data_IF_414481494997
#
_entry.id   IF_414481494997
#
_cell.length_a   1.000
_cell.length_b   1.000
_cell.length_c   1.000
_cell.angle_alpha   90.00
_cell.angle_beta   90.00
_cell.angle_gamma   90.00
#
_symmetry.space_group_name_H-M   'P 1'
#
loop_
_entity.id
_entity.type
_entity.pdbx_description
1 polymer ?
#
# COMPACT_ATOMS: atom_id res chain seq x y z
N UNK A 1 -3.94 18.15 -8.41
CA UNK A 1 -3.31 16.67 -7.82
C UNK A 1 -2.14 17.09 -7.21
N UNK A 2 -2.41 16.91 -5.99
CA UNK A 2 -1.33 17.27 -4.98
C UNK A 2 -1.93 15.83 -3.80
N UNK A 3 -2.58 15.43 -3.49
CA UNK A 3 -3.39 14.79 -2.05
C UNK A 3 -2.51 13.25 -2.68
N UNK A 4 -2.28 12.95 -4.00
CA UNK A 4 -1.62 11.74 -3.93
C UNK A 4 -0.38 12.22 -3.28
N UNK A 5 0.65 12.60 -3.77
CA UNK A 5 1.72 12.66 -3.63
C UNK A 5 2.02 13.15 -2.60
N UNK A 6 1.55 14.24 -1.49
CA UNK A 6 1.25 14.07 -0.06
C UNK A 6 1.42 12.99 0.79
N UNK A 7 0.30 12.02 0.61
CA UNK A 7 -0.03 10.36 1.12
C UNK A 7 1.43 9.72 1.09
N UNK A 8 1.77 9.99 -0.13
CA UNK A 8 3.13 8.82 -0.37
C UNK A 8 4.17 9.37 0.44
N UNK A 9 4.76 10.55 0.86
CA UNK A 9 5.29 11.00 1.27
C UNK A 9 5.34 11.43 2.86
N UNK A 10 3.99 11.41 3.30
CA UNK A 10 3.44 11.41 4.88
C UNK A 10 4.39 10.94 5.83
N UNK A 11 5.44 11.42 6.38
CA UNK A 11 5.96 11.13 7.72
C UNK A 11 5.65 9.74 8.70
N UNK A 12 4.91 9.73 9.21
CA UNK A 12 4.15 9.07 9.89
C UNK A 12 3.42 7.70 9.36
N UNK A 13 3.33 7.85 7.72
CA UNK A 13 2.89 6.52 7.05
C UNK A 13 3.98 5.88 6.82
N UNK A 14 4.07 4.40 7.39
CA UNK A 14 4.86 3.19 7.30
C UNK A 14 4.58 1.78 6.59
N UNK A 15 3.27 1.91 6.66
CA UNK A 15 2.75 0.79 5.76
C UNK A 15 1.81 0.99 4.35
N UNK A 16 1.97 0.53 3.18
CA UNK A 16 1.17 0.88 2.43
C UNK A 16 0.36 -1.02 2.08
N UNK A 17 -0.25 -0.93 0.78
CA UNK A 17 -0.86 -2.22 0.35
C UNK A 17 -1.60 -1.90 -0.73
N UNK A 18 -0.86 -2.54 -1.89
CA UNK A 18 -1.89 -1.93 -2.87
C UNK A 18 -2.52 -3.40 -3.79
N UNK A 19 -3.56 -3.07 -4.87
CA UNK A 19 -4.13 -4.18 -5.63
C UNK A 19 -4.55 -3.46 -6.81
N UNK A 20 -4.35 -4.59 -7.59
CA UNK A 20 -4.72 -3.92 -9.39
C UNK A 20 -5.92 -4.89 -9.89
N UNK A 21 -6.87 -4.08 -10.41
CA UNK A 21 -7.69 -5.37 -11.37
C UNK A 21 -7.80 -4.62 -12.58
N UNK A 22 -8.26 -5.58 -13.69
CA UNK A 22 -8.41 -4.84 -14.68
C UNK A 22 -10.42 -5.47 -14.96
N UNK A 23 -11.34 -4.40 -14.89
CA UNK A 23 -12.40 -4.23 -14.73
C UNK A 23 -12.85 -3.49 -16.40
N UNK A 24 -13.59 -4.84 -16.87
CA UNK A 24 -14.14 -5.26 -18.40
C UNK A 24 -15.17 -3.81 -18.56
N UNK A 25 -16.48 -3.60 -17.44
CA UNK A 25 -16.96 -2.28 -17.93
C UNK A 25 -16.90 -1.87 -16.37
N UNK A 26 -16.55 -0.36 -16.49
CA UNK A 26 -16.61 0.18 -14.92
C UNK A 26 -17.38 1.80 -15.25
N UNK A 27 -18.53 1.74 -14.77
CA UNK A 27 -19.25 3.25 -14.85
C UNK A 27 -18.52 4.40 -14.08
N UNK A 28 -17.79 5.39 -13.78
CA UNK A 28 -17.15 6.25 -13.50
C UNK A 28 -17.97 7.46 -14.06
N UNK A 29 -18.26 8.49 -13.06
CA UNK A 29 -19.54 9.70 -12.93
C UNK A 29 -20.18 9.88 -14.52
N UNK A 30 -21.16 8.58 -14.73
CA UNK A 30 -22.27 8.44 -15.34
C UNK A 30 -21.45 8.11 -16.66
N UNK A 31 -20.04 7.87 -17.00
CA UNK A 31 -19.77 6.87 -17.81
C UNK A 31 -19.27 5.99 -18.22
N UNK A 32 -19.26 5.15 -19.13
CA UNK A 32 -18.81 3.52 -19.08
C UNK A 32 -17.09 3.09 -20.18
N UNK A 33 -16.45 3.19 -18.97
CA UNK A 33 -15.08 2.57 -19.41
C UNK A 33 -15.16 1.26 -19.77
N UNK A 34 -14.53 1.02 -20.56
CA UNK A 34 -14.59 -0.16 -21.04
C UNK A 34 -12.88 -0.74 -21.43
N UNK A 35 -13.10 -2.18 -20.26
CA UNK A 35 -11.48 -2.61 -19.89
C UNK A 35 -10.90 -1.66 -19.25
N UNK A 36 -10.97 -0.74 -18.03
CA UNK A 36 -10.25 0.05 -16.88
C UNK A 36 -9.48 -0.64 -16.46
N UNK A 37 -8.45 -0.35 -16.06
CA UNK A 37 -7.42 -0.71 -15.03
C UNK A 37 -7.29 0.22 -13.85
N UNK A 38 -8.02 -0.84 -12.10
CA UNK A 38 -8.38 -0.04 -11.25
C UNK A 38 -7.17 -0.55 -10.36
N UNK A 39 -6.36 0.52 -9.87
CA UNK A 39 -5.49 0.54 -9.12
C UNK A 39 -5.74 1.41 -7.63
N UNK A 40 -5.37 0.41 -6.88
CA UNK A 40 -5.82 0.65 -5.52
C UNK A 40 -4.53 0.72 -4.35
N UNK A 41 -4.13 1.85 -3.06
CA UNK A 41 -3.16 1.87 -2.49
C UNK A 41 -4.06 1.92 -1.13
N UNK A 42 -3.71 1.43 0.58
CA UNK A 42 -4.14 1.77 1.28
C UNK A 42 -3.08 1.99 2.07
N UNK A 43 -2.99 3.19 2.88
CA UNK A 43 -1.94 3.69 3.58
C UNK A 43 -2.52 3.65 5.10
N UNK A 44 -1.42 3.40 5.98
CA UNK A 44 -1.50 3.36 7.55
C UNK A 44 0.07 3.47 8.05
N UNK A 45 -0.15 4.67 8.94
CA UNK A 45 -1.27 5.30 8.85
C UNK A 45 -1.78 6.54 8.01
N UNK A 46 -3.01 6.73 7.87
CA UNK A 46 -3.77 7.66 7.04
C UNK A 46 -2.89 9.26 7.07
N UNK A 47 -2.79 9.72 6.25
CA UNK A 47 -2.02 10.87 6.13
C UNK A 47 -2.81 11.98 5.32
N UNK A 48 -2.82 12.83 4.70
CA UNK A 48 -3.78 14.51 4.31
C UNK A 48 -4.20 14.99 5.10
N UNK A 49 -3.91 14.81 6.28
CA UNK A 49 -4.79 15.82 7.09
C UNK A 49 -4.81 17.24 7.04
N UNK A 50 -6.24 17.61 6.72
CA UNK A 50 -6.50 19.01 6.44
C UNK A 50 -5.52 20.16 7.41
N UNK A 51 -4.85 21.14 6.47
CA UNK A 51 -4.55 21.99 7.52
C UNK A 51 -2.36 21.27 7.83
N UNK A 52 -2.07 19.70 7.75
CA UNK A 52 -1.12 19.32 8.40
C UNK A 52 -0.61 19.20 7.48
N UNK A 53 0.88 19.30 7.33
CA UNK A 53 2.06 19.39 6.27
C UNK A 53 2.76 17.95 6.47
N UNK A 54 3.17 17.43 5.60
CA UNK A 54 3.27 15.66 4.99
C UNK A 54 4.66 15.02 6.41
N UNK A 55 5.63 16.43 6.49
CA UNK A 55 6.58 15.82 7.14
C UNK A 55 6.96 17.52 7.86
N UNK A 56 7.86 17.40 8.80
CA UNK A 56 8.79 18.27 9.15
C UNK A 56 10.02 18.68 8.50
N UNK A 57 10.02 20.58 8.44
CA UNK A 57 11.30 20.84 7.85
C UNK A 57 12.53 20.72 8.79
N UNK A 58 13.29 20.22 8.40
CA UNK A 58 14.49 19.89 8.97
C UNK A 58 15.56 18.99 8.27
N UNK A 59 16.85 18.64 9.14
CA UNK A 59 17.41 18.17 8.82
C UNK A 59 17.13 16.15 8.63
N UNK A 60 17.24 15.63 7.70
CA UNK A 60 16.64 14.03 7.34
C UNK A 60 17.19 13.46 9.16
N UNK A 61 16.02 12.35 9.55
CA UNK A 61 16.71 12.00 10.79
C UNK A 61 16.95 12.54 12.19
N UNK A 62 16.47 14.21 12.07
CA UNK A 62 16.54 14.63 13.45
C UNK A 62 15.69 13.98 14.36
N UNK A 63 14.54 13.79 14.14
CA UNK A 63 13.72 13.64 14.88
C UNK A 63 12.63 12.43 14.53
N UNK A 64 13.56 11.01 14.60
CA UNK A 64 13.39 9.87 14.97
C UNK A 64 12.69 9.67 15.60
N UNK A 65 11.64 8.84 15.66
CA UNK A 65 10.77 8.41 16.77
C UNK A 65 11.44 7.09 17.38
N UNK A 66 11.19 7.00 19.16
CA UNK A 66 11.97 6.22 19.85
C UNK A 66 11.07 4.89 19.63
N UNK A 67 9.99 4.63 18.91
CA UNK A 67 9.62 3.19 18.22
C UNK A 67 10.44 2.61 16.62
N UNK A 68 11.42 2.92 16.29
CA UNK A 68 12.23 3.22 15.09
C UNK A 68 13.83 2.77 16.17
N UNK A 69 13.42 2.92 17.02
CA UNK A 69 15.18 2.52 17.97
C UNK A 69 15.93 3.74 17.56
N UNK A 70 15.71 4.98 16.85
CA UNK A 70 16.37 5.96 16.59
C UNK A 70 17.45 5.82 15.35
N UNK A 71 17.24 4.66 14.74
CA UNK A 71 17.90 4.32 13.32
C UNK A 71 17.86 5.14 12.25
N UNK A 72 18.99 5.65 11.82
CA UNK A 72 18.43 6.13 10.08
C UNK A 72 19.03 5.39 9.12
N UNK A 73 18.12 5.48 7.72
CA UNK A 73 19.12 4.65 6.83
C UNK A 73 18.67 5.41 5.73
N UNK A 74 19.78 5.64 4.65
CA UNK A 74 19.33 6.48 3.34
C UNK A 74 18.40 7.44 3.46
N UNK A 75 18.62 8.22 4.81
CA UNK A 75 17.68 9.51 4.99
C UNK A 75 16.06 9.34 5.33
N UNK A 76 15.92 8.08 5.79
CA UNK A 76 14.50 7.53 6.57
C UNK A 76 14.64 7.25 7.87
N UNK A 77 13.85 7.10 8.74
CA UNK A 77 13.70 6.53 9.74
C UNK A 77 13.38 4.98 10.05
N UNK A 78 14.31 4.30 10.03
CA UNK A 78 14.21 3.07 9.92
C UNK A 78 14.38 2.26 11.34
N UNK A 79 13.06 1.40 11.63
CA UNK A 79 13.22 0.47 12.34
C UNK A 79 14.07 -1.19 12.33
N UNK A 80 15.36 -1.53 12.90
CA UNK A 80 15.61 -2.26 13.14
C UNK A 80 15.11 -3.55 13.63
N UNK A 81 14.61 -3.95 12.93
CA UNK A 81 13.67 -5.17 13.26
C UNK A 81 15.19 -6.33 13.29
N UNK A 82 14.97 -7.28 14.44
CA UNK A 82 15.72 -8.42 13.70
C UNK A 82 15.02 -9.64 12.16
N UNK A 83 14.17 -9.03 12.47
CA UNK A 83 13.49 -9.79 10.98
C UNK A 83 14.31 -9.46 9.97
N UNK A 84 14.88 -10.53 9.83
CA UNK A 84 15.72 -10.74 8.13
C UNK A 84 14.67 -10.16 7.15
N UNK A 85 14.62 -8.86 6.61
CA UNK A 85 14.11 -8.76 4.82
C UNK A 85 14.33 -9.91 4.37
N UNK A 86 13.17 -10.17 3.70
CA UNK A 86 13.04 -11.47 2.94
C UNK A 86 13.26 -10.52 1.49
N UNK A 87 14.27 -10.77 0.84
CA UNK A 87 15.24 -9.89 -0.52
C UNK A 87 13.75 -9.61 -0.93
N UNK A 88 14.04 -8.42 -1.49
CA UNK A 88 12.88 -8.05 -2.50
C UNK A 88 13.09 -8.62 -3.82
N UNK A 89 12.24 -9.70 -3.98
CA UNK A 89 12.20 -10.45 -5.30
C UNK A 89 11.58 -9.89 -6.43
N UNK A 90 11.99 -9.94 -7.53
CA UNK A 90 10.98 -10.10 -8.49
C UNK A 90 9.45 -10.56 -8.68
N UNK A 91 9.56 -11.39 -8.19
CA UNK A 91 7.86 -11.85 -7.97
C UNK A 91 7.48 -10.73 -6.98
N UNK A 92 7.79 -10.48 -6.08
CA UNK A 92 6.97 -9.47 -5.31
C UNK A 92 6.55 -7.95 -5.79
N UNK A 93 7.20 -7.80 -7.34
CA UNK A 93 6.63 -6.32 -8.07
C UNK A 93 5.81 -7.25 -9.01
N UNK A 94 5.10 -8.39 -8.92
CA UNK A 94 3.87 -8.70 -9.83
C UNK A 94 2.61 -8.79 -9.15
N UNK A 95 1.86 -8.79 -10.02
CA UNK A 95 0.32 -8.56 -9.45
C UNK A 95 0.14 -10.27 -8.95
N UNK A 96 0.09 -10.72 -7.43
CA UNK A 96 -0.56 -11.63 -6.62
C UNK A 96 -2.02 -11.97 -7.52
N UNK A 97 -2.03 -13.61 -7.98
CA UNK A 97 -2.64 -14.03 -8.72
C UNK A 97 -3.83 -14.42 -7.67
N UNK A 98 -5.25 -14.02 -8.13
CA UNK A 98 -6.43 -14.72 -6.87
C UNK A 98 -6.10 -15.90 -7.45
N UNK A 99 -6.44 -16.83 -5.78
CA UNK A 99 -6.34 -17.74 -5.77
C UNK A 99 -7.59 -18.71 -6.42
N UNK A 100 -7.28 -19.88 -7.13
CA UNK A 100 -8.23 -20.55 -8.10
C UNK A 100 -9.33 -21.00 -6.62
N UNK A 101 -10.82 -20.40 -6.89
CA UNK A 101 -11.48 -21.26 -6.09
C UNK A 101 -11.14 -22.66 -6.01
N UNK A 102 -10.78 -23.31 -5.27
CA UNK A 102 -11.21 -24.87 -5.09
C UNK A 102 -12.71 -24.87 -5.47
N UNK A 103 -12.59 -25.78 -6.30
CA UNK A 103 -14.34 -26.82 -6.65
C UNK A 103 -14.43 -27.18 -5.71
N UNK A 104 -15.32 -26.60 -4.85
CA UNK A 104 -16.87 -26.92 -3.84
C UNK A 104 -17.29 -28.37 -3.79
N UNK A 105 -16.77 -29.03 -3.39
CA UNK A 105 -17.18 -30.26 -3.30
C UNK A 105 -18.38 -30.52 -2.90
N UNK A 106 -19.65 -30.39 -4.24
CA UNK A 106 -21.14 -30.24 -4.22
C UNK A 106 -20.90 -31.60 -3.54
N UNK A 107 -21.59 -31.88 -2.27
CA UNK A 107 -22.33 -33.36 -2.09
C UNK A 107 -23.57 -33.41 -2.23
N UNK A 108 -23.50 -33.89 -3.69
CA UNK A 108 -24.77 -34.64 -3.83
C UNK A 108 -25.62 -35.13 -3.22
N UNK A 109 -26.36 -34.64 -2.04
CA UNK A 109 -27.25 -35.74 -0.84
C UNK A 109 -27.85 -36.72 -1.26
N UNK A 110 -27.65 -38.09 -1.44
CA UNK A 110 -28.42 -39.01 -2.03
C UNK A 110 -29.64 -39.26 -1.03
N UNK A 111 -30.88 -38.07 -1.18
CA UNK A 111 -32.35 -39.32 -1.35
C UNK A 111 -33.37 -38.35 -1.35
#
# INVERSE_FOLDING_TARGET
MCTHYTQIVWATTNKIGCAVNTCRKMTVWGEVWENAVYFVCNYSPKGNWIGEAPYKNGRPCSECPPSYGGSCRNNLCYREETYTPKPETDEMNEVETAPIPEENHVWLQPR
#
